data_IF_964303527016
#
_entry.id   IF_964303527016
#
_cell.length_a   1.000
_cell.length_b   1.000
_cell.length_c   1.000
_cell.angle_alpha   90.00
_cell.angle_beta   90.00
_cell.angle_gamma   90.00
#
_symmetry.space_group_name_H-M   'P 1'
#
loop_
_entity.id
_entity.type
_entity.pdbx_description
1 polymer ?
#
# COMPACT_ATOMS: atom_id res chain seq x y z
N UNK A 1 -13.41 -58.51 2.05
CA UNK A 1 -14.12 -57.56 2.72
C UNK A 1 -13.06 -56.53 3.03
N UNK A 2 -13.54 -55.12 2.46
CA UNK A 2 -12.82 -53.73 3.13
C UNK A 2 -11.58 -53.66 3.76
N UNK A 3 -10.76 -53.03 3.44
CA UNK A 3 -11.12 -51.08 2.81
C UNK A 3 -10.12 -50.21 2.35
N UNK A 4 -10.82 -49.64 0.76
CA UNK A 4 -10.63 -49.14 0.37
C UNK A 4 -10.03 -47.64 1.05
N UNK A 5 -9.13 -46.89 0.01
CA UNK A 5 -8.64 -45.40 0.33
C UNK A 5 -7.40 -45.44 0.96
N UNK A 6 -6.37 -45.08 0.52
CA UNK A 6 -5.32 -44.25 0.81
C UNK A 6 -4.71 -43.90 -0.98
N UNK A 7 -5.70 -42.58 -1.11
CA UNK A 7 -4.97 -41.91 -2.73
C UNK A 7 -5.74 -40.38 -2.21
N UNK A 8 -5.29 -39.37 -1.17
CA UNK A 8 -5.60 -38.36 -0.55
C UNK A 8 -4.87 -37.49 0.12
N UNK A 9 -3.48 -37.33 -0.13
CA UNK A 9 -2.57 -36.42 0.79
C UNK A 9 -1.37 -35.37 -0.47
N UNK A 10 -1.91 -35.50 -1.34
CA UNK A 10 -0.76 -35.14 -2.06
C UNK A 10 -1.07 -33.62 -3.23
N UNK A 11 -2.54 -33.15 -2.45
CA UNK A 11 -2.82 -31.66 -3.19
C UNK A 11 -3.41 -31.25 -2.15
N UNK A 12 -2.37 -30.74 -0.97
CA UNK A 12 -2.70 -29.54 -0.55
C UNK A 12 -1.69 -28.60 -0.28
N UNK A 13 -0.46 -28.39 -0.90
CA UNK A 13 0.71 -27.47 -0.66
C UNK A 13 0.76 -26.95 -1.85
N UNK A 14 0.49 -26.67 -2.65
CA UNK A 14 0.31 -25.40 -3.84
C UNK A 14 0.18 -24.05 -3.27
N UNK A 15 -0.90 -23.94 -2.81
CA UNK A 15 -2.37 -23.06 -2.75
C UNK A 15 -1.35 -21.60 -2.09
N UNK A 16 -0.45 -21.59 -1.42
CA UNK A 16 -0.19 -20.24 -1.26
C UNK A 16 0.71 -19.39 -1.38
N UNK A 17 1.60 -20.26 -2.29
CA UNK A 17 3.01 -19.94 -3.30
C UNK A 17 3.25 -19.30 -4.78
N UNK A 18 1.96 -19.99 -5.49
CA UNK A 18 1.78 -20.40 -6.48
C UNK A 18 0.88 -19.25 -7.63
N UNK A 19 0.15 -17.82 -6.91
CA UNK A 19 -0.58 -17.17 -7.36
C UNK A 19 0.50 -15.85 -8.15
N UNK A 20 1.97 -16.01 -8.10
CA UNK A 20 2.50 -14.66 -8.24
C UNK A 20 3.30 -14.91 -9.85
N UNK A 21 3.04 -16.45 -10.55
CA UNK A 21 3.71 -16.79 -11.93
C UNK A 21 2.95 -17.25 -12.67
N UNK A 22 2.06 -16.64 -13.44
CA UNK A 22 1.02 -16.97 -14.60
C UNK A 22 -0.04 -15.65 -15.11
N UNK A 23 0.31 -15.05 -15.76
CA UNK A 23 -0.46 -14.15 -16.58
C UNK A 23 0.61 -13.21 -17.38
N UNK A 24 0.98 -13.59 -18.71
CA UNK A 24 1.45 -12.98 -19.53
C UNK A 24 0.72 -11.66 -19.79
N UNK A 25 1.38 -10.28 -19.91
CA UNK A 25 1.29 -9.24 -20.41
C UNK A 25 0.64 -8.09 -19.54
N UNK A 26 1.03 -7.09 -18.83
CA UNK A 26 0.81 -6.58 -17.78
C UNK A 26 1.28 -6.63 -16.62
N UNK A 27 2.07 -5.70 -15.59
CA UNK A 27 3.25 -6.05 -14.82
C UNK A 27 1.92 -6.79 -13.48
N UNK A 28 1.57 -7.54 -12.59
CA UNK A 28 0.98 -7.84 -11.83
C UNK A 28 1.63 -7.13 -10.44
N UNK A 29 0.89 -6.35 -10.02
CA UNK A 29 1.07 -5.67 -8.85
C UNK A 29 -0.56 -5.65 -7.88
N UNK A 30 -0.51 -6.29 -6.78
CA UNK A 30 -1.87 -6.59 -6.05
C UNK A 30 -2.88 -5.41 -5.71
N UNK A 31 -3.87 -5.44 -5.93
CA UNK A 31 -4.63 -5.10 -5.98
C UNK A 31 -5.21 -5.06 -4.61
N UNK A 32 -5.63 -3.87 -3.72
CA UNK A 32 -6.26 -3.55 -2.46
C UNK A 32 -7.80 -4.32 -1.98
N UNK A 33 -7.66 -4.86 -1.04
CA UNK A 33 -9.19 -5.71 -0.71
C UNK A 33 -9.82 -4.62 0.05
N UNK A 34 -11.10 -4.40 -0.46
CA UNK A 34 -12.10 -3.49 -0.18
C UNK A 34 -12.15 -4.55 1.29
N UNK A 35 -12.23 -4.11 2.65
CA UNK A 35 -13.02 -4.29 3.69
C UNK A 35 -14.49 -3.47 4.16
N UNK A 36 -14.01 -2.41 3.92
CA UNK A 36 -15.46 -1.71 4.20
C UNK A 36 -16.38 -0.84 2.98
N UNK A 37 -17.09 -0.42 2.90
CA UNK A 37 -17.37 0.88 2.27
C UNK A 37 -18.84 1.21 2.31
N UNK A 38 -18.55 3.08 2.41
CA UNK A 38 -19.96 3.47 2.66
C UNK A 38 -19.79 4.85 2.04
N UNK A 39 -21.08 5.57 2.12
CA UNK A 39 -20.64 6.97 1.49
C UNK A 39 -20.19 8.05 1.34
N UNK A 40 -19.12 7.79 2.76
CA UNK A 40 -17.95 8.90 3.11
C UNK A 40 -16.70 8.09 2.59
N UNK A 41 -16.78 7.07 2.19
CA UNK A 41 -15.25 5.94 1.77
C UNK A 41 -15.30 4.79 1.68
N UNK A 42 -14.32 4.32 1.94
CA UNK A 42 -14.03 2.80 1.70
C UNK A 42 -12.85 2.41 2.72
N UNK A 43 -12.59 1.05 3.49
CA UNK A 43 -11.52 0.54 4.43
C UNK A 43 -10.91 0.06 3.39
N UNK A 44 -9.32 0.06 3.05
CA UNK A 44 -8.70 -1.16 1.91
C UNK A 44 -7.71 -2.00 3.13
N UNK A 45 -7.66 -2.75 3.25
CA UNK A 45 -6.86 -3.72 3.51
C UNK A 45 -5.44 -4.16 1.97
N UNK A 46 -4.05 -3.33 2.08
CA UNK A 46 -3.07 -3.60 1.45
C UNK A 46 -2.17 -4.69 1.38
N UNK A 47 -1.73 -5.62 0.62
CA UNK A 47 -1.55 -7.19 1.45
C UNK A 47 -0.05 -6.68 1.48
N UNK A 48 0.48 -8.03 2.49
CA UNK A 48 1.85 -7.61 2.92
C UNK A 48 2.61 -8.44 1.57
N UNK A 49 3.80 -7.54 1.04
CA UNK A 49 4.48 -8.19 0.32
C UNK A 49 6.07 -8.10 0.46
N UNK A 50 6.32 -9.38 1.26
CA UNK A 50 7.61 -9.37 1.63
C UNK A 50 8.33 -11.29 1.53
N UNK A 51 9.39 -11.22 1.40
CA UNK A 51 9.94 -12.46 1.74
C UNK A 51 10.30 -13.48 2.64
N UNK A 52 10.26 -12.53 3.69
CA UNK A 52 10.45 -12.42 4.51
C UNK A 52 9.38 -14.24 5.43
N UNK A 53 9.95 -15.07 5.87
CA UNK A 53 8.90 -16.33 6.44
C UNK A 53 8.54 -15.77 7.77
N UNK A 54 8.89 -14.99 8.49
CA UNK A 54 8.28 -14.57 9.90
C UNK A 54 8.65 -13.20 9.73
N UNK A 55 7.45 -12.17 9.88
CA UNK A 55 7.91 -10.60 9.71
C UNK A 55 7.61 -10.07 11.38
N UNK A 56 8.99 -9.42 11.46
CA UNK A 56 9.01 -8.69 13.13
C UNK A 56 9.17 -7.39 12.45
N UNK A 57 7.40 -6.36 13.25
CA UNK A 57 7.36 -5.30 13.12
C UNK A 57 7.84 -4.30 13.61
N UNK A 58 9.07 -3.17 13.83
CA UNK A 58 9.63 -2.49 14.18
C UNK A 58 9.13 -1.18 14.14
N UNK A 59 9.25 -0.06 15.25
CA UNK A 59 9.19 1.14 14.95
C UNK A 59 10.40 2.07 14.55
N UNK A 60 11.21 1.68 14.58
CA UNK A 60 12.83 2.29 13.87
C UNK A 60 12.40 2.12 12.24
N UNK A 61 12.38 3.24 11.79
CA UNK A 61 12.46 3.56 10.25
C UNK A 61 13.68 2.65 9.88
N UNK A 62 13.63 1.74 8.67
CA UNK A 62 13.66 0.83 7.75
C UNK A 62 13.53 1.60 6.06
N UNK A 63 14.91 1.32 5.57
CA UNK A 63 15.09 1.66 3.74
C UNK A 63 14.34 1.01 2.80
N UNK A 64 13.89 1.08 2.02
CA UNK A 64 13.61 0.03 1.07
C UNK A 64 14.78 -1.14 0.47
N UNK A 65 14.35 -2.20 0.72
CA UNK A 65 14.95 -3.38 0.03
C UNK A 65 15.06 -2.78 -1.09
N UNK A 66 16.65 -2.89 -1.67
CA UNK A 66 16.50 -2.88 -3.71
C UNK A 66 15.34 -3.76 -4.02
N UNK A 67 15.17 -5.26 -3.94
CA UNK A 67 13.98 -5.77 -4.43
C UNK A 67 12.58 -5.22 -4.30
N UNK A 68 12.49 -4.61 -3.20
CA UNK A 68 11.34 -3.89 -2.88
C UNK A 68 10.94 -2.60 -3.61
N UNK A 69 12.46 -1.74 -3.94
CA UNK A 69 12.34 -0.61 -4.73
C UNK A 69 12.19 -0.93 -5.94
N UNK A 70 12.71 -1.94 -6.98
CA UNK A 70 12.33 -3.12 -8.24
C UNK A 70 11.20 -2.68 -8.63
N UNK A 71 10.45 -3.33 -7.62
CA UNK A 71 9.13 -4.37 -7.87
C UNK A 71 8.06 -3.02 -7.98
N UNK A 72 8.42 -1.82 -6.96
CA UNK A 72 7.63 -0.56 -7.20
C UNK A 72 7.27 0.08 -8.38
N UNK A 73 8.63 0.06 -8.91
CA UNK A 73 9.03 1.10 -10.23
C UNK A 73 8.44 0.32 -10.98
N UNK A 74 8.79 -1.31 -11.26
CA UNK A 74 7.97 -1.67 -12.59
C UNK A 74 6.82 -2.29 -12.10
N UNK A 75 6.02 -2.27 -11.11
CA UNK A 75 4.55 -1.78 -10.79
C UNK A 75 3.77 -0.30 -11.34
N UNK A 76 4.66 0.32 -11.10
CA UNK A 76 4.04 1.88 -11.26
C UNK A 76 4.14 2.27 -12.83
N UNK A 77 5.25 1.80 -13.35
CA UNK A 77 5.45 1.61 -15.09
C UNK A 77 4.61 0.70 -15.23
N UNK A 78 4.08 -0.33 -14.90
CA UNK A 78 3.10 -0.90 -15.64
C UNK A 78 1.31 -0.30 -15.53
N UNK A 79 1.09 0.53 -14.21
CA UNK A 79 0.01 1.20 -14.20
C UNK A 79 -0.17 2.16 -15.10
N UNK A 80 0.93 2.97 -14.95
CA UNK A 80 1.08 4.23 -16.71
C UNK A 80 1.32 3.62 -17.79
N UNK A 81 1.58 2.62 -17.78
CA UNK A 81 1.22 2.11 -19.15
C UNK A 81 -0.50 1.88 -19.52
N UNK A 82 -0.96 1.45 -18.67
CA UNK A 82 -2.43 0.69 -18.55
C UNK A 82 -3.21 2.19 -18.59
N UNK A 83 -2.81 3.26 -18.26
CA UNK A 83 -3.31 4.61 -18.58
C UNK A 83 -3.12 5.41 -19.87
N UNK A 84 -2.53 5.04 -21.03
CA UNK A 84 -2.55 5.62 -22.17
C UNK A 84 -2.41 6.78 -22.28
N UNK A 85 -1.90 7.76 -20.87
CA UNK A 85 -1.51 9.00 -21.46
C UNK A 85 -2.81 10.19 -20.39
N UNK A 86 -3.70 9.07 -19.97
CA UNK A 86 -4.28 9.62 -18.61
C UNK A 86 -3.93 10.51 -17.69
N UNK A 87 -4.28 11.83 -17.61
CA UNK A 87 -3.78 12.78 -16.43
C UNK A 87 -4.10 12.63 -15.30
N UNK A 88 -2.93 11.45 -14.85
CA UNK A 88 -3.78 11.23 -13.02
C UNK A 88 -2.42 11.64 -12.16
N UNK A 89 -2.71 12.27 -11.22
CA UNK A 89 -2.23 12.82 -10.02
C UNK A 89 -1.87 12.50 -8.97
N UNK A 90 -1.41 11.77 -8.22
CA UNK A 90 -1.64 11.66 -6.37
C UNK A 90 -0.84 13.17 -5.84
N UNK A 91 -0.63 13.67 -4.89
CA UNK A 91 -0.28 14.23 -4.20
C UNK A 91 0.13 14.05 -2.86
N UNK A 92 0.90 13.51 -2.41
CA UNK A 92 1.45 12.95 -1.40
C UNK A 92 1.84 14.20 -0.16
N UNK A 93 0.80 13.41 1.28
CA UNK A 93 1.56 14.66 2.16
C UNK A 93 1.56 14.23 3.52
N UNK A 94 2.64 15.05 4.18
CA UNK A 94 3.05 14.29 5.66
C UNK A 94 2.78 15.95 6.38
N UNK A 95 2.37 15.52 7.49
CA UNK A 95 2.69 16.49 8.81
C UNK A 95 3.66 16.72 9.26
N UNK A 96 4.43 17.98 9.47
CA UNK A 96 5.83 18.53 9.70
C UNK A 96 5.62 17.76 11.26
N UNK A 97 6.83 17.18 11.88
CA UNK A 97 7.23 16.78 13.55
C UNK A 97 7.40 15.15 13.65
N UNK A 98 6.97 14.04 12.63
CA UNK A 98 7.46 12.82 12.90
C UNK A 98 8.23 12.48 11.79
N UNK A 99 9.32 12.06 12.13
CA UNK A 99 10.49 11.57 11.21
C UNK A 99 10.02 10.90 10.13
N UNK A 100 9.42 9.06 10.75
CA UNK A 100 9.43 8.23 10.15
C UNK A 100 8.20 8.61 9.40
N UNK A 101 7.07 9.04 9.48
CA UNK A 101 5.81 9.66 8.33
C UNK A 101 6.49 10.47 7.24
N UNK A 102 7.65 11.92 8.00
CA UNK A 102 8.09 12.70 6.47
C UNK A 102 8.92 11.69 5.98
N UNK A 103 9.63 10.51 6.15
CA UNK A 103 10.35 9.33 5.27
C UNK A 103 9.60 8.65 4.77
N UNK A 104 8.02 7.73 5.09
CA UNK A 104 7.61 7.35 4.31
C UNK A 104 6.88 8.00 3.00
N UNK A 105 6.86 9.73 3.42
CA UNK A 105 5.67 10.01 2.74
C UNK A 105 6.82 10.95 1.08
N UNK A 106 8.17 11.22 1.82
CA UNK A 106 9.09 11.31 0.91
C UNK A 106 9.26 10.17 0.08
N UNK A 107 9.56 9.11 0.49
CA UNK A 107 9.45 7.61 -0.34
C UNK A 107 8.27 7.51 -1.34
N UNK A 108 7.11 7.81 -1.21
CA UNK A 108 6.01 7.00 -1.70
C UNK A 108 6.09 8.53 -2.75
N UNK A 109 6.16 9.84 -2.72
CA UNK A 109 6.53 10.89 -3.50
C UNK A 109 7.55 10.64 -4.62
N UNK A 110 8.59 10.64 -4.07
CA UNK A 110 9.80 10.27 -5.29
C UNK A 110 9.34 8.99 -5.99
N UNK A 111 8.80 8.09 -5.54
CA UNK A 111 8.40 6.72 -6.31
C UNK A 111 7.49 7.17 -7.37
N UNK A 112 6.42 7.79 -6.96
CA UNK A 112 5.26 8.32 -8.04
C UNK A 112 5.67 9.55 -8.65
N UNK A 113 6.48 10.76 -8.57
CA UNK A 113 6.98 11.57 -8.87
C UNK A 113 7.70 11.00 -9.99
N UNK A 114 8.79 10.01 -9.99
CA UNK A 114 10.06 9.39 -11.11
C UNK A 114 9.42 8.70 -11.95
N UNK A 115 7.62 8.24 -11.94
CA UNK A 115 6.81 7.95 -12.90
C UNK A 115 5.69 8.88 -13.17
N UNK A 116 6.10 10.38 -13.06
CA UNK A 116 4.88 11.12 -13.29
C UNK A 116 3.70 11.16 -13.07
N UNK A 117 3.34 10.35 -12.05
CA UNK A 117 2.19 10.25 -11.70
C UNK A 117 2.15 11.17 -9.95
N UNK A 118 2.95 11.83 -9.79
CA UNK A 118 2.50 12.03 -8.40
C UNK A 118 3.54 13.72 -7.98
N UNK A 119 3.48 13.79 -6.84
CA UNK A 119 4.25 14.87 -6.10
C UNK A 119 4.44 15.01 -4.84
N UNK A 120 5.71 14.98 -3.75
CA UNK A 120 5.34 15.25 -2.58
C UNK A 120 5.40 16.62 -1.93
N UNK A 121 4.72 16.61 -0.97
CA UNK A 121 4.40 17.95 -0.61
C UNK A 121 4.37 17.97 1.31
N UNK A 122 5.14 18.66 1.86
CA UNK A 122 5.14 18.79 3.46
C UNK A 122 4.45 19.83 3.80
N UNK A 123 3.63 19.66 4.33
CA UNK A 123 2.65 20.59 4.76
C UNK A 123 2.85 20.79 6.70
N UNK A 124 3.22 22.25 7.37
CA UNK A 124 2.85 22.55 8.46
C UNK A 124 1.58 21.73 9.10
N UNK A 125 1.66 21.56 10.47
CA UNK A 125 0.63 20.41 10.85
C UNK A 125 0.15 22.59 11.36
N UNK A 126 -1.47 22.62 11.39
CA UNK A 126 -2.31 23.52 11.69
C UNK A 126 -2.45 23.51 12.97
N UNK A 127 -2.56 24.54 13.77
CA UNK A 127 -2.93 24.71 15.17
C UNK A 127 -4.41 24.08 16.20
N UNK A 128 -4.61 22.79 15.74
CA UNK A 128 -5.52 22.05 16.18
C UNK A 128 -5.90 20.65 15.48
N UNK A 129 -5.42 20.22 14.25
CA UNK A 129 -5.13 19.18 13.55
C UNK A 129 -4.56 18.03 14.06
N UNK A 130 -3.60 17.60 15.42
CA UNK A 130 -3.20 17.09 16.29
C UNK A 130 -3.94 15.44 16.40
N UNK A 131 -4.84 15.49 15.90
CA UNK A 131 -5.26 14.10 16.13
C UNK A 131 -5.43 13.34 14.78
N UNK A 132 -5.12 14.15 13.57
CA UNK A 132 -5.29 13.13 12.34
C UNK A 132 -3.97 13.18 11.22
N UNK A 133 -2.86 13.17 12.32
CA UNK A 133 -1.36 13.10 11.96
C UNK A 133 -1.10 11.64 11.48
N UNK A 134 -0.80 11.64 9.88
CA UNK A 134 -1.10 10.60 8.79
C UNK A 134 0.08 11.23 7.54
N UNK A 135 -0.15 9.91 6.68
CA UNK A 135 0.14 10.55 5.44
C UNK A 135 -0.52 10.57 4.59
N UNK A 136 -1.45 11.15 3.67
CA UNK A 136 -2.44 11.41 2.80
C UNK A 136 -2.18 11.63 1.52
N UNK A 137 -2.60 10.48 0.71
CA UNK A 137 -2.49 10.93 -0.72
C UNK A 137 -3.54 11.22 -1.28
N UNK A 138 -3.74 12.49 -2.45
CA UNK A 138 -5.04 12.92 -2.92
C UNK A 138 -5.18 12.91 -4.36
N UNK A 139 -6.25 12.32 -4.71
CA UNK A 139 -6.17 12.60 -6.54
C UNK A 139 -8.04 12.70 -6.56
N UNK A 140 -8.33 12.90 -7.76
CA UNK A 140 -9.88 13.15 -7.82
C UNK A 140 -10.54 11.86 -7.69
N UNK A 141 -11.92 12.00 -7.04
CA UNK A 141 -12.97 11.04 -7.10
C UNK A 141 -13.44 9.99 -8.40
N UNK A 142 -13.26 10.21 -9.55
CA UNK A 142 -13.09 9.97 -10.91
C UNK A 142 -11.87 8.63 -10.92
N UNK A 143 -10.94 9.38 -10.03
CA UNK A 143 -9.61 7.91 -10.83
C UNK A 143 -9.72 6.84 -9.29
N UNK A 144 -10.63 6.97 -8.91
CA UNK A 144 -11.06 6.00 -7.54
C UNK A 144 -10.26 4.49 -8.14
N UNK A 145 -10.25 3.87 -9.12
CA UNK A 145 -9.90 2.81 -9.36
C UNK A 145 -8.41 3.10 -9.90
N UNK A 146 -8.01 4.35 -10.21
CA UNK A 146 -6.27 4.46 -10.88
C UNK A 146 -5.70 4.11 -9.44
N UNK A 147 -6.51 5.00 -8.28
CA UNK A 147 -5.73 4.93 -7.04
C UNK A 147 -5.58 4.08 -6.14
N UNK A 148 -6.97 2.84 -6.60
CA UNK A 148 -6.76 1.69 -5.88
C UNK A 148 -5.75 0.74 -6.80
N UNK A 149 -5.00 0.91 -8.06
CA UNK A 149 -4.09 0.36 -8.95
C UNK A 149 -2.67 1.05 -8.56
N UNK A 150 -2.56 2.24 -8.22
CA UNK A 150 -1.62 3.00 -7.64
C UNK A 150 -0.96 2.13 -6.13
N UNK A 151 -1.92 2.51 -5.29
CA UNK A 151 -1.71 1.96 -4.12
C UNK A 151 -1.50 0.20 -3.90
N UNK A 152 -2.29 -0.63 -4.98
CA UNK A 152 -1.61 -1.62 -5.28
C UNK A 152 0.22 -2.12 -5.66
N UNK A 153 0.17 -1.02 -6.88
CA UNK A 153 1.94 -1.14 -6.93
C UNK A 153 2.73 -0.54 -6.52
N UNK A 154 2.22 0.36 -4.96
CA UNK A 154 2.93 0.70 -3.33
C UNK A 154 3.19 -0.05 -2.67
N UNK A 155 2.29 -0.93 -3.30
CA UNK A 155 2.17 -2.23 -1.93
C UNK A 155 3.99 -2.84 -1.30
N UNK A 156 4.96 -3.24 -2.06
CA UNK A 156 6.19 -3.31 -1.47
C UNK A 156 6.27 -2.08 -0.14
N UNK A 157 5.96 -1.39 -0.57
CA UNK A 157 6.38 -0.05 0.56
C UNK A 157 5.48 -0.13 1.29
N UNK A 158 3.96 -0.44 1.65
CA UNK A 158 3.23 0.06 2.51
C UNK A 158 2.03 -1.48 2.78
N UNK A 159 1.65 -1.94 4.11
CA UNK A 159 0.94 -2.83 3.91
C UNK A 159 0.39 -2.42 5.30
N UNK A 160 -0.89 -3.37 4.96
CA UNK A 160 -2.00 -3.10 5.74
C UNK A 160 -3.25 -2.85 5.35
N UNK A 161 -4.11 -2.00 6.77
CA UNK A 161 -5.38 -0.94 6.56
C UNK A 161 -4.94 0.29 6.58
N UNK A 162 -5.89 0.87 5.24
CA UNK A 162 -5.53 2.03 5.08
C UNK A 162 -7.16 2.61 4.37
N UNK A 163 -7.47 3.66 5.00
CA UNK A 163 -8.91 4.71 4.61
C UNK A 163 -8.63 5.63 3.47
N UNK A 164 -9.66 5.40 2.31
CA UNK A 164 -10.14 6.05 1.92
C UNK A 164 -11.23 6.49 1.84
N UNK A 165 -11.19 8.02 1.90
CA UNK A 165 -12.53 8.70 2.22
C UNK A 165 -12.46 10.19 0.81
N UNK A 166 -14.12 10.46 0.78
CA UNK A 166 -14.71 10.48 -0.35
C UNK A 166 -14.82 12.01 -0.03
N UNK A 167 -15.00 13.24 -0.81
CA UNK A 167 -15.25 14.37 -0.39
C UNK A 167 -14.53 15.30 0.56
N UNK A 168 -13.46 15.22 0.59
CA UNK A 168 -12.44 15.71 1.17
C UNK A 168 -11.87 16.97 0.76
N UNK A 169 -11.76 18.17 1.80
CA UNK A 169 -11.74 19.35 0.74
C UNK A 169 -10.15 19.60 0.14
N UNK A 170 -9.91 19.90 -0.87
CA UNK A 170 -11.12 20.61 -2.04
C UNK A 170 -12.13 19.24 -2.61
N UNK A 171 -13.52 19.97 -2.27
CA UNK A 171 -14.77 19.07 -3.06
C UNK A 171 -14.36 18.00 -4.39
N UNK A 172 -14.55 17.22 -4.49
CA UNK A 172 -14.03 16.15 -5.68
C UNK A 172 -12.85 15.11 -5.80
N UNK A 173 -12.22 15.20 -4.42
CA UNK A 173 -11.04 14.86 -4.49
C UNK A 173 -11.46 13.16 -3.33
N UNK A 174 -10.74 13.05 -3.15
CA UNK A 174 -10.30 11.74 -2.84
C UNK A 174 -9.01 11.35 -1.94
N UNK A 175 -9.03 11.04 -0.30
CA UNK A 175 -7.97 11.69 0.54
C UNK A 175 -7.55 9.66 1.35
N UNK A 176 -6.46 8.94 0.92
CA UNK A 176 -6.13 8.01 1.31
C UNK A 176 -5.60 8.63 2.32
N UNK A 177 -5.94 7.87 3.81
CA UNK A 177 -4.84 8.44 5.07
C UNK A 177 -4.21 7.07 5.52
N UNK A 178 -3.11 7.27 5.80
CA UNK A 178 -2.28 5.84 6.67
C UNK A 178 -2.23 6.76 8.16
N UNK A 179 -3.56 6.18 9.01
CA UNK A 179 -3.24 6.30 9.92
C UNK A 179 -2.61 5.76 11.19
N UNK A 180 -2.15 6.18 12.08
CA UNK A 180 -1.41 5.48 13.18
C UNK A 180 0.31 5.55 13.14
N UNK A 181 0.72 5.09 14.10
CA UNK A 181 2.21 4.88 14.04
C UNK A 181 2.61 3.70 13.18
N UNK A 182 3.95 4.04 12.34
CA UNK A 182 4.27 3.64 11.48
C UNK A 182 5.34 2.41 11.97
N UNK A 183 5.38 1.21 11.87
CA UNK A 183 6.31 0.13 11.78
C UNK A 183 6.47 -0.28 11.08
N UNK A 184 8.00 -0.63 10.38
CA UNK A 184 9.03 -1.27 9.52
C UNK A 184 8.92 -2.79 9.45
N UNK A 185 8.97 -3.41 8.49
CA UNK A 185 9.64 -4.67 8.80
C UNK A 185 11.03 -4.93 8.21
N UNK A 186 11.62 -5.72 8.37
CA UNK A 186 13.72 -5.93 8.13
C UNK A 186 13.80 -5.32 6.18
N UNK A 187 12.46 -5.51 5.19
CA UNK A 187 12.87 -5.51 4.09
C UNK A 187 12.38 -3.56 3.63
N UNK A 188 12.08 -3.07 5.06
CA UNK A 188 11.52 -1.60 4.98
C UNK A 188 10.04 -1.16 4.23
N UNK A 189 9.34 -2.64 4.17
CA UNK A 189 7.76 -2.52 3.82
C UNK A 189 7.41 -1.65 5.20
N UNK A 190 6.05 -0.79 5.33
CA UNK A 190 5.59 -0.09 6.03
C UNK A 190 4.36 -0.65 6.56
N UNK A 191 3.68 -0.77 7.89
CA UNK A 191 2.39 -0.86 7.98
C UNK A 191 2.24 -0.18 9.31
N UNK A 192 0.44 0.21 9.75
CA UNK A 192 0.05 1.49 10.32
C UNK A 192 -1.40 0.33 11.18
N UNK A 193 -1.07 -0.85 10.96
CA UNK A 193 -2.42 -2.21 11.67
C UNK A 193 -1.74 -2.39 12.66
N UNK A 194 -2.41 -1.86 13.56
CA UNK A 194 -1.84 -2.69 15.20
C UNK A 194 -2.37 -4.32 15.28
N UNK A 195 -3.33 -5.17 14.12
CA UNK A 195 -3.38 -6.44 14.09
C UNK A 195 -1.82 -6.94 13.27
N UNK A 196 -1.14 -6.41 12.86
CA UNK A 196 0.19 -6.98 11.44
C UNK A 196 1.15 -6.75 12.84
N UNK A 197 0.88 -5.75 13.76
CA UNK A 197 2.29 -5.07 14.54
C UNK A 197 2.16 -6.76 15.56
N UNK A 198 0.83 -6.78 16.08
CA UNK A 198 0.43 -7.75 17.17
C UNK A 198 0.89 -9.56 16.61
N UNK A 199 0.70 -9.95 15.49
CA UNK A 199 0.81 -10.96 14.91
C UNK A 199 2.28 -11.80 14.49
N UNK A 200 3.11 -10.64 14.29
CA UNK A 200 4.49 -10.75 14.12
C UNK A 200 5.38 -11.24 15.39
N UNK A 201 4.29 -11.36 16.97
CA UNK A 201 4.92 -11.86 18.26
C UNK A 201 4.21 -13.07 18.53
N UNK A 202 3.78 -13.47 17.50
CA UNK A 202 2.84 -15.22 17.64
C UNK A 202 3.86 -16.16 16.91
#
# INVERSE_FOLDING_TARGET
MKKTILFVATLALVALGALWFMNSTGGTYPLPKVLDSNARGQLLALPVVTTEKQITWKPEWVPASQPGQDAVQQALASVVEELEGAPVSLSVMAHKGLASREQIAQRLGEALSQNGVGRYQLQPLNEGEQQKVGVVLNCAVADSAVAKKLLGALSPYLGGRVALLYGAQPAGEMTLELLGTPFFNSQGQATFDPNMINRGNE
#
